data_IF_507089864637
#
_entry.id   IF_507089864637
#
_cell.length_a   1.000
_cell.length_b   1.000
_cell.length_c   1.000
_cell.angle_alpha   90.00
_cell.angle_beta   90.00
_cell.angle_gamma   90.00
#
_symmetry.space_group_name_H-M   'P 1'
#
loop_
_entity.id
_entity.type
_entity.pdbx_description
1 polymer ?
#
# COMPACT_ATOMS: atom_id res chain seq x y z
N UNK A 1 -8.20 9.01 4.15
CA UNK A 1 -8.62 7.64 3.32
C UNK A 1 -10.38 8.16 3.14
N UNK A 2 -10.73 8.25 3.87
CA UNK A 2 -12.79 8.33 2.90
C UNK A 2 -12.78 9.25 2.28
N UNK A 3 -11.71 10.74 2.05
CA UNK A 3 -12.51 11.82 1.33
C UNK A 3 -11.67 11.54 -0.31
N UNK A 4 -10.72 10.91 -0.39
CA UNK A 4 -9.98 10.49 -1.53
C UNK A 4 -10.89 9.37 -2.09
N UNK A 5 -11.10 8.10 -1.28
CA UNK A 5 -12.13 7.27 -2.39
C UNK A 5 -13.59 7.38 -2.32
N UNK A 6 -14.07 8.87 -1.99
CA UNK A 6 -15.14 9.51 -2.23
C UNK A 6 -15.06 10.48 -3.21
N UNK A 7 -13.64 10.98 -3.65
CA UNK A 7 -13.71 11.69 -4.90
C UNK A 7 -13.32 10.59 -6.41
N UNK A 8 -12.19 10.01 -5.96
CA UNK A 8 -12.31 8.97 -6.42
C UNK A 8 -14.34 8.36 -7.60
N UNK A 9 -15.04 7.53 -6.73
CA UNK A 9 -16.27 7.08 -7.08
C UNK A 9 -16.67 8.70 -7.55
N UNK A 10 -16.93 9.81 -7.47
CA UNK A 10 -17.35 10.68 -7.98
C UNK A 10 -17.08 10.90 -9.69
N UNK A 11 -15.32 11.13 -9.67
CA UNK A 11 -15.26 10.51 -10.80
C UNK A 11 -15.30 9.78 -11.71
N UNK A 12 -15.92 8.46 -11.60
CA UNK A 12 -16.07 7.35 -12.23
C UNK A 12 -17.57 7.33 -12.14
N UNK A 13 -18.51 8.02 -11.68
CA UNK A 13 -20.07 8.05 -12.00
C UNK A 13 -20.00 9.62 -12.96
N UNK A 14 -19.35 10.37 -12.60
CA UNK A 14 -19.16 11.40 -13.64
C UNK A 14 -18.80 10.92 -15.04
N UNK A 15 -18.09 10.10 -15.21
CA UNK A 15 -17.78 9.48 -16.73
C UNK A 15 -18.72 8.19 -17.17
N UNK A 16 -19.34 7.80 -16.53
CA UNK A 16 -20.43 6.46 -16.67
C UNK A 16 -21.82 7.70 -17.02
N UNK A 17 -21.96 9.05 -16.31
CA UNK A 17 -23.50 9.56 -16.97
C UNK A 17 -22.61 10.47 -18.37
N UNK A 18 -21.66 10.62 -18.27
CA UNK A 18 -20.95 11.55 -19.84
C UNK A 18 -21.40 10.69 -20.63
N UNK A 19 -20.41 9.28 -20.61
CA UNK A 19 -21.14 8.11 -21.17
C UNK A 19 -22.64 7.71 -21.93
N UNK A 20 -23.35 7.68 -21.11
CA UNK A 20 -24.72 7.07 -21.10
C UNK A 20 -25.78 8.59 -21.68
N UNK A 21 -25.14 9.86 -21.83
CA UNK A 21 -25.42 10.50 -22.47
C UNK A 21 -24.99 10.91 -23.55
N UNK A 22 -24.17 10.62 -23.88
CA UNK A 22 -23.57 9.97 -25.40
C UNK A 22 -23.69 9.53 -26.12
N UNK A 23 -24.09 7.98 -25.66
CA UNK A 23 -25.14 7.02 -26.44
C UNK A 23 -26.99 6.94 -26.43
N UNK A 24 -27.57 8.06 -25.61
CA UNK A 24 -28.57 8.29 -25.60
C UNK A 24 -28.93 9.27 -26.57
N UNK A 25 -28.04 10.13 -27.26
CA UNK A 25 -28.01 11.55 -27.83
C UNK A 25 -27.78 10.71 -29.14
N UNK A 26 -27.17 9.76 -29.69
CA UNK A 26 -27.53 9.34 -30.78
C UNK A 26 -28.59 8.35 -31.27
N UNK A 27 -29.75 8.31 -30.98
CA UNK A 27 -31.21 7.67 -30.51
C UNK A 27 -32.10 8.51 -31.19
N UNK A 28 -31.84 9.96 -31.34
CA UNK A 28 -32.86 10.65 -31.34
C UNK A 28 -32.97 10.95 -32.75
N UNK A 29 -32.08 10.53 -33.94
CA UNK A 29 -32.65 11.31 -34.98
C UNK A 29 -32.05 9.90 -36.28
N UNK A 30 -32.61 9.23 -37.22
CA UNK A 30 -31.71 8.91 -37.67
C UNK A 30 -30.95 9.19 -39.30
N UNK A 31 -31.01 10.33 -39.32
CA UNK A 31 -30.17 10.85 -40.08
C UNK A 31 -28.43 11.21 -40.14
N UNK A 32 -28.39 11.20 -38.85
CA UNK A 32 -26.91 11.75 -38.51
C UNK A 32 -25.89 10.17 -38.29
N UNK A 33 -25.48 9.02 -39.33
CA UNK A 33 -25.02 8.46 -39.11
C UNK A 33 -23.62 8.69 -38.93
N UNK A 34 -22.79 9.66 -39.70
CA UNK A 34 -21.70 10.62 -39.14
C UNK A 34 -21.62 10.77 -37.76
N UNK A 35 -22.57 11.23 -37.10
CA UNK A 35 -22.74 11.43 -35.52
C UNK A 35 -22.29 10.31 -34.38
N UNK A 36 -22.76 9.28 -35.12
CA UNK A 36 -22.81 7.82 -34.55
C UNK A 36 -21.64 6.96 -34.56
N UNK A 37 -20.47 7.80 -35.64
CA UNK A 37 -19.48 7.18 -35.46
C UNK A 37 -18.63 7.94 -34.80
N UNK A 38 -18.91 9.30 -34.72
CA UNK A 38 -18.18 10.32 -33.44
C UNK A 38 -18.57 10.11 -32.48
N UNK A 39 -19.41 9.74 -31.69
CA UNK A 39 -20.16 9.58 -30.62
C UNK A 39 -19.89 8.08 -29.94
N UNK A 40 -19.99 6.98 -30.72
CA UNK A 40 -18.70 5.80 -30.50
C UNK A 40 -17.58 5.53 -30.77
N UNK A 41 -16.62 6.94 -31.22
CA UNK A 41 -15.30 7.12 -30.78
C UNK A 41 -14.85 8.19 -29.71
N UNK A 42 -16.21 8.66 -29.10
CA UNK A 42 -15.91 9.57 -28.23
C UNK A 42 -16.35 8.50 -27.02
N UNK A 43 -17.68 7.86 -27.14
CA UNK A 43 -17.65 6.62 -26.05
C UNK A 43 -16.27 5.39 -26.03
N UNK A 44 -15.53 5.10 -26.66
CA UNK A 44 -14.43 4.13 -26.97
C UNK A 44 -13.69 4.93 -26.19
N UNK A 45 -13.31 6.15 -26.88
CA UNK A 45 -11.62 7.06 -25.78
C UNK A 45 -12.22 7.26 -24.57
N UNK A 46 -13.64 7.21 -23.60
CA UNK A 46 -13.75 7.40 -22.43
C UNK A 46 -13.87 5.85 -21.67
N UNK A 47 -14.36 4.66 -22.40
CA UNK A 47 -13.85 3.12 -22.14
C UNK A 47 -12.57 2.92 -21.68
N UNK A 48 -11.50 3.68 -22.92
CA UNK A 48 -10.04 2.73 -23.12
C UNK A 48 -9.36 4.09 -21.95
N UNK A 49 -10.01 4.89 -21.15
CA UNK A 49 -9.45 5.75 -20.46
C UNK A 49 -9.53 5.34 -19.27
N UNK A 50 -10.66 4.89 -18.99
CA UNK A 50 -10.92 4.13 -17.33
C UNK A 50 -10.67 2.60 -17.24
N UNK A 51 -10.36 1.69 -18.25
CA UNK A 51 -9.60 0.98 -18.07
C UNK A 51 -8.34 0.86 -18.00
N UNK A 52 -7.93 2.12 -18.59
CA UNK A 52 -6.91 2.40 -17.95
C UNK A 52 -6.19 2.81 -17.03
N UNK A 53 -7.26 3.52 -16.46
CA UNK A 53 -6.84 4.20 -14.64
C UNK A 53 -7.06 2.60 -13.91
N UNK A 54 -8.34 2.08 -14.21
CA UNK A 54 -8.56 0.35 -13.52
C UNK A 54 -7.38 -0.19 -13.47
N UNK A 55 -6.43 -0.63 -14.74
CA UNK A 55 -5.33 -1.09 -14.69
C UNK A 55 -4.65 -0.77 -14.23
N UNK A 56 -4.36 0.41 -14.12
CA UNK A 56 -2.61 1.34 -13.35
C UNK A 56 -3.28 1.36 -11.82
N UNK A 57 -3.86 1.16 -11.31
CA UNK A 57 -4.42 1.32 -9.53
C UNK A 57 -4.33 -0.30 -9.62
N UNK A 58 -5.16 -1.54 -10.48
CA UNK A 58 -4.54 -2.25 -10.10
C UNK A 58 -3.11 -2.81 -10.06
N UNK A 59 -2.29 -2.88 -11.06
CA UNK A 59 -1.06 -3.24 -11.57
C UNK A 59 -0.50 -2.07 -9.80
N UNK A 60 -0.89 -0.76 -9.50
CA UNK A 60 0.01 -0.73 -8.32
C UNK A 60 -0.89 -1.71 -6.81
N UNK A 61 -1.26 -1.84 -6.71
CA UNK A 61 -1.85 -2.48 -5.86
C UNK A 61 -1.35 -3.63 -5.85
N UNK A 62 -1.04 -4.71 -6.97
CA UNK A 62 0.01 -5.56 -7.58
C UNK A 62 1.28 -5.33 -7.40
N UNK A 63 1.97 -4.44 -7.34
CA UNK A 63 3.45 -4.06 -7.31
C UNK A 63 2.97 -3.87 -5.38
N UNK A 64 3.52 -4.75 -4.74
CA UNK A 64 4.30 -4.60 -3.16
C UNK A 64 4.95 -3.14 -2.87
N UNK A 65 3.99 -2.05 -3.00
CA UNK A 65 4.47 -1.01 -2.99
C UNK A 65 5.46 -0.35 -1.13
N UNK A 66 6.56 0.00 -1.09
CA UNK A 66 7.52 0.09 -0.02
C UNK A 66 6.36 1.34 0.37
N UNK A 67 6.39 1.18 1.78
CA UNK A 67 5.65 2.37 2.92
C UNK A 67 5.68 3.53 2.84
N UNK A 68 4.74 4.71 2.86
CA UNK A 68 5.38 5.79 3.02
C UNK A 68 6.87 6.42 4.26
N UNK A 69 7.74 6.93 3.66
CA UNK A 69 9.06 7.03 4.78
C UNK A 69 8.20 7.37 6.07
N UNK A 70 7.76 8.39 6.15
CA UNK A 70 6.95 8.46 7.80
C UNK A 70 6.67 6.75 8.51
N UNK A 71 6.46 6.22 8.23
CA UNK A 71 5.99 4.59 8.24
C UNK A 71 7.33 4.13 8.85
N UNK A 72 8.27 3.76 8.02
CA UNK A 72 9.54 3.41 7.96
C UNK A 72 10.09 3.99 9.05
N UNK A 73 9.97 5.35 8.94
CA UNK A 73 10.85 6.47 10.54
C UNK A 73 9.90 6.10 11.75
N UNK A 74 8.57 5.46 11.73
CA UNK A 74 8.09 5.35 13.24
C UNK A 74 8.53 4.02 13.65
N UNK A 75 8.51 2.87 12.99
CA UNK A 75 8.81 1.36 12.64
C UNK A 75 10.26 1.18 13.26
N UNK A 76 11.32 2.18 12.67
CA UNK A 76 12.63 2.29 13.17
C UNK A 76 12.44 3.45 14.63
N UNK A 77 11.96 3.87 14.60
CA UNK A 77 11.78 4.61 16.36
C UNK A 77 11.28 4.01 17.64
N UNK A 78 10.22 3.40 17.24
CA UNK A 78 9.60 2.30 18.11
C UNK A 78 10.65 1.22 18.27
N UNK A 79 11.06 0.38 17.70
CA UNK A 79 12.25 -0.69 17.82
C UNK A 79 13.11 -0.08 18.42
N UNK A 80 14.09 0.95 18.17
CA UNK A 80 14.84 1.47 18.99
C UNK A 80 14.59 1.97 20.31
N UNK A 81 13.09 2.17 20.62
CA UNK A 81 12.79 2.55 22.01
C UNK A 81 12.91 1.32 23.20
N UNK A 82 12.91 0.38 22.38
CA UNK A 82 12.36 -0.64 23.30
C UNK A 82 13.90 -1.35 24.03
N UNK A 83 13.96 -1.59 25.05
CA UNK A 83 15.22 -1.46 25.96
C UNK A 83 15.86 -3.14 25.86
N UNK A 84 17.25 -3.08 25.45
CA UNK A 84 17.59 -4.10 24.94
C UNK A 84 17.98 -4.35 23.49
N UNK A 85 17.50 -3.31 22.81
CA UNK A 85 17.77 -2.72 21.13
C UNK A 85 18.67 -2.49 21.30
N UNK A 86 20.05 -2.44 20.97
CA UNK A 86 21.64 -2.05 20.51
C UNK A 86 21.60 -1.31 19.10
N UNK A 87 21.24 -2.20 18.07
CA UNK A 87 20.59 -1.17 16.51
C UNK A 87 19.86 -2.40 15.70
N UNK A 88 19.15 -1.64 14.61
CA UNK A 88 18.76 -2.70 14.04
C UNK A 88 18.66 -2.97 12.52
N UNK A 89 18.72 -3.60 11.28
CA UNK A 89 19.14 -3.58 9.81
C UNK A 89 18.45 -4.39 9.69
N UNK A 90 18.53 -4.36 8.12
CA UNK A 90 17.78 -5.22 6.78
C UNK A 90 16.09 -4.72 7.16
N UNK A 91 15.35 -3.81 7.82
CA UNK A 91 13.80 -3.78 7.57
C UNK A 91 13.74 -3.76 6.08
N UNK A 92 12.81 -4.57 6.19
CA UNK A 92 12.15 -4.98 4.85
C UNK A 92 10.06 -5.22 5.38
N UNK A 93 9.84 -3.61 4.66
CA UNK A 93 8.24 -3.89 5.00
C UNK A 93 7.54 -3.79 3.45
N UNK A 94 6.79 -4.32 3.17
CA UNK A 94 5.88 -4.51 2.28
C UNK A 94 4.42 -4.44 2.28
N UNK A 95 3.98 -4.21 1.79
CA UNK A 95 2.04 -4.28 2.14
C UNK A 95 1.43 -4.70 0.46
N UNK A 96 0.66 -5.68 1.46
CA UNK A 96 -0.35 -6.82 0.77
C UNK A 96 -1.84 -6.71 1.44
N UNK A 97 -2.25 -6.17 0.21
CA UNK A 97 -4.40 -6.28 0.58
C UNK A 97 -4.56 -5.03 1.51
N UNK A 98 -3.51 -3.54 1.52
CA UNK A 98 -4.01 -3.04 2.66
C UNK A 98 -3.37 -3.42 3.98
N UNK A 99 -2.42 -4.23 4.46
CA UNK A 99 -1.79 -4.64 5.98
C UNK A 99 -0.58 -4.97 5.49
N UNK A 100 0.71 -4.30 6.34
CA UNK A 100 2.14 -4.52 6.09
C UNK A 100 2.51 -5.90 6.30
N UNK A 101 3.54 -6.06 6.05
CA UNK A 101 4.31 -7.48 6.28
C UNK A 101 5.54 -6.74 6.23
N UNK A 102 6.04 -7.23 7.59
CA UNK A 102 6.96 -6.76 8.01
C UNK A 102 8.30 -7.66 8.52
N UNK A 103 9.31 -7.54 7.67
CA UNK A 103 10.92 -8.31 8.58
C UNK A 103 11.99 -7.28 8.88
N UNK A 104 12.20 -7.74 10.41
CA UNK A 104 13.51 -6.95 10.78
C UNK A 104 14.43 -7.41 11.47
N UNK A 105 15.66 -7.40 11.30
CA UNK A 105 16.94 -7.67 12.08
C UNK A 105 17.08 -6.53 13.52
N UNK A 106 16.95 -7.28 14.80
CA UNK A 106 17.30 -6.85 16.18
C UNK A 106 18.68 -6.94 16.68
N UNK A 107 19.44 -5.52 16.70
CA UNK A 107 20.81 -6.05 16.94
C UNK A 107 20.37 -6.17 19.21
N UNK A 108 21.52 -7.18 19.70
CA UNK A 108 21.12 -7.12 21.05
C UNK A 108 22.23 -7.20 21.71
N UNK A 109 22.92 -7.56 22.62
CA UNK A 109 23.58 -8.18 23.63
C UNK A 109 23.76 -9.92 23.34
N UNK A 110 25.04 -10.20 22.90
CA UNK A 110 25.57 -11.42 22.58
C UNK A 110 25.30 -12.49 23.81
N UNK A 111 25.39 -12.21 24.95
CA UNK A 111 25.27 -12.86 26.14
C UNK A 111 24.35 -13.03 26.74
N UNK A 112 23.03 -12.46 26.18
CA UNK A 112 21.48 -12.78 26.57
C UNK A 112 21.17 -14.19 26.16
N UNK A 113 20.64 -14.77 26.87
CA UNK A 113 20.03 -16.21 26.80
C UNK A 113 18.88 -15.95 25.47
N UNK A 114 18.38 -17.26 24.64
CA UNK A 114 17.60 -17.42 23.81
C UNK A 114 16.05 -16.49 24.49
N UNK A 115 16.24 -17.11 25.78
CA UNK A 115 14.53 -16.35 26.58
C UNK A 115 14.65 -15.12 26.72
N UNK A 116 15.71 -14.45 26.63
CA UNK A 116 15.54 -12.82 26.86
C UNK A 116 15.90 -12.24 26.01
N UNK A 117 16.76 -12.61 24.96
CA UNK A 117 16.33 -12.18 23.34
C UNK A 117 14.72 -12.23 23.02
N UNK A 118 14.18 -13.61 23.00
CA UNK A 118 13.23 -13.18 22.68
C UNK A 118 11.94 -12.69 23.43
N UNK A 119 12.28 -12.42 24.55
CA UNK A 119 11.04 -11.11 25.50
C UNK A 119 11.50 -10.10 24.47
N UNK A 120 12.82 -10.05 24.52
CA UNK A 120 12.99 -8.01 23.53
C UNK A 120 12.08 -8.39 22.15
N UNK A 121 12.53 -9.38 21.24
CA UNK A 121 11.68 -9.42 20.08
C UNK A 121 10.50 -8.77 20.41
N UNK A 122 9.66 -10.14 21.49
CA UNK A 122 7.96 -9.79 21.74
C UNK A 122 8.10 -8.24 22.10
N UNK A 123 8.70 -8.03 23.12
CA UNK A 123 8.59 -6.32 23.23
C UNK A 123 8.57 -5.05 21.80
N UNK A 124 9.31 -5.34 21.02
CA UNK A 124 9.26 -4.86 19.98
C UNK A 124 8.34 -5.50 19.00
N UNK A 125 8.26 -6.52 19.10
CA UNK A 125 6.49 -7.05 18.44
C UNK A 125 5.41 -6.34 19.13
N UNK A 126 5.31 -6.01 20.21
CA UNK A 126 4.07 -5.20 21.10
C UNK A 126 4.43 -4.02 20.54
N UNK A 127 5.42 -3.35 20.57
CA UNK A 127 5.18 -1.65 20.59
C UNK A 127 5.30 -1.03 18.97
N UNK A 128 5.40 -2.41 18.13
CA UNK A 128 4.89 -1.87 16.42
C UNK A 128 3.64 -2.25 16.58
N UNK A 129 3.21 -2.97 17.32
CA UNK A 129 1.62 -3.76 16.92
C UNK A 129 0.82 -2.43 17.70
N UNK A 130 1.13 -1.41 18.39
CA UNK A 130 1.03 -0.82 19.30
C UNK A 130 0.65 0.95 18.65
N UNK A 131 2.34 1.25 18.47
CA UNK A 131 2.67 2.48 17.28
C UNK A 131 1.99 3.19 16.21
N UNK A 132 2.30 1.59 15.50
CA UNK A 132 2.09 1.64 14.24
C UNK A 132 0.67 0.74 13.58
N UNK A 133 0.83 -0.37 14.06
CA UNK A 133 -0.36 -0.67 13.42
C UNK A 133 -0.68 -1.34 12.41
N UNK A 134 -2.09 -1.89 11.80
CA UNK A 134 -2.10 -2.49 10.47
C UNK A 134 -0.92 -3.46 10.34
N UNK A 135 -0.60 -4.67 10.71
CA UNK A 135 0.11 -5.73 10.17
C UNK A 135 -0.14 -6.60 10.29
N UNK A 136 -0.16 -7.54 9.02
CA UNK A 136 -0.59 -8.79 8.68
C UNK A 136 0.43 -10.14 9.61
N UNK A 137 1.41 -9.80 9.45
CA UNK A 137 2.41 -10.23 9.91
C UNK A 137 3.74 -9.65 10.37
N UNK A 138 4.59 -10.22 11.32
CA UNK A 138 5.84 -8.99 11.56
C UNK A 138 6.66 -10.51 12.18
N UNK A 139 7.98 -10.33 11.32
CA UNK A 139 8.95 -11.57 11.65
C UNK A 139 9.96 -11.01 11.95
N UNK A 140 10.94 -11.17 13.28
CA UNK A 140 11.95 -10.68 13.96
C UNK A 140 12.77 -10.95 14.12
N UNK A 141 14.11 -11.13 13.77
CA UNK A 141 15.61 -11.88 13.39
C UNK A 141 16.41 -10.46 14.67
N UNK A 142 17.13 -11.59 15.69
CA UNK A 142 17.71 -11.22 16.69
C UNK A 142 19.18 -11.86 16.64
N UNK A 143 19.67 -10.74 16.17
CA UNK A 143 21.52 -10.61 15.94
C UNK A 143 22.29 -10.22 17.24
N UNK A 144 22.83 -10.81 17.08
CA UNK A 144 23.91 -10.58 18.83
C UNK A 144 24.88 -9.46 17.75
N UNK A 145 25.47 -8.40 18.46
CA UNK A 145 26.06 -7.13 18.75
C UNK A 145 27.25 -8.03 17.24
N UNK A 146 28.11 -9.06 17.87
CA UNK A 146 29.12 -9.81 16.98
C UNK A 146 29.20 -9.91 15.29
N UNK A 147 27.90 -10.16 14.68
CA UNK A 147 27.68 -10.34 13.59
C UNK A 147 27.20 -9.10 12.56
N UNK A 148 27.36 -7.88 13.29
CA UNK A 148 27.05 -6.20 13.15
C UNK A 148 28.03 -6.42 11.29
N UNK A 149 27.81 -6.96 10.57
CA UNK A 149 28.53 -6.44 9.08
C UNK A 149 28.34 -5.63 8.42
N UNK A 150 29.31 -4.80 8.21
CA UNK A 150 29.70 -3.27 7.89
C UNK A 150 28.51 -2.69 6.48
#
# INVERSE_FOLDING_TARGET
MIVANAWHHRSDALSSVAVFIGVAGTQINPSWHILDSFAALLVSFFIVKVGLEILRDALREFTDTAPEPEIIGKIHQCALSVNGVLDLHDLRVRTSGGLYQMEIHIVVDGQLTVLEGHKIAKAVESCLSEDVGNFSSITIHVDPEVDVRP
#
